data_IF_510021850376
#
_entry.id   IF_510021850376
#
_cell.length_a   1.000
_cell.length_b   1.000
_cell.length_c   1.000
_cell.angle_alpha   90.00
_cell.angle_beta   90.00
_cell.angle_gamma   90.00
#
_symmetry.space_group_name_H-M   'P 1'
#
loop_
_entity.id
_entity.type
_entity.pdbx_description
1 polymer ?
#
# COMPACT_ATOMS: atom_id res chain seq x y z
N UNK A 1 -7.01 -20.00 -1.29
CA UNK A 1 -6.58 -18.48 -0.41
C UNK A 1 -5.29 -18.26 -0.49
N UNK A 2 -4.76 -17.46 -1.05
CA UNK A 2 -3.49 -16.84 -0.48
C UNK A 2 -2.85 -16.16 0.62
N UNK A 3 -2.50 -17.22 1.83
CA UNK A 3 -2.18 -16.11 3.00
C UNK A 3 -1.72 -14.86 2.67
N UNK A 4 -2.40 -13.81 3.38
CA UNK A 4 -1.86 -12.45 3.68
C UNK A 4 -0.88 -11.98 4.16
N UNK A 5 -0.11 -12.80 5.03
CA UNK A 5 1.54 -12.24 5.72
C UNK A 5 2.43 -13.14 4.60
N UNK A 6 2.33 -14.17 4.15
CA UNK A 6 3.05 -15.08 3.10
C UNK A 6 3.25 -13.78 1.81
N UNK A 7 2.20 -13.23 1.46
CA UNK A 7 2.53 -11.98 0.28
C UNK A 7 3.16 -10.33 0.85
N UNK A 8 2.90 -10.60 1.88
CA UNK A 8 3.31 -8.98 2.89
C UNK A 8 4.55 -9.36 2.98
N UNK A 9 5.17 -10.65 3.71
CA UNK A 9 6.32 -11.32 3.54
C UNK A 9 7.19 -11.12 2.09
N UNK A 10 6.85 -11.17 1.30
CA UNK A 10 7.56 -11.25 0.09
C UNK A 10 7.67 -9.35 -0.34
N UNK A 11 6.52 -8.59 -0.21
CA UNK A 11 6.15 -7.16 -0.51
C UNK A 11 7.93 -6.58 0.39
N UNK A 12 7.63 -6.80 1.26
CA UNK A 12 8.67 -6.14 2.26
C UNK A 12 10.51 -6.94 2.49
N UNK A 13 10.64 -8.09 1.93
CA UNK A 13 11.42 -8.77 1.34
C UNK A 13 11.84 -7.81 -0.06
N UNK A 14 11.47 -7.74 -0.55
CA UNK A 14 11.54 -6.76 -2.25
C UNK A 14 12.02 -5.19 -1.71
N UNK A 15 11.41 -4.81 -0.85
CA UNK A 15 11.75 -3.58 -0.40
C UNK A 15 12.51 -3.28 0.57
N UNK A 16 13.48 -4.35 0.99
CA UNK A 16 14.43 -4.72 2.29
C UNK A 16 13.82 -3.89 3.38
N UNK A 17 12.63 -4.11 3.66
CA UNK A 17 12.16 -3.21 4.70
C UNK A 17 11.58 -4.28 6.13
N UNK A 18 11.71 -5.17 5.67
CA UNK A 18 11.81 -6.27 7.10
C UNK A 18 12.42 -5.86 8.59
N UNK A 19 13.37 -5.32 8.61
CA UNK A 19 13.79 -5.01 9.73
C UNK A 19 13.25 -3.44 10.39
N UNK A 20 12.27 -4.02 11.15
CA UNK A 20 11.22 -2.89 11.65
C UNK A 20 9.77 -2.99 11.26
N UNK A 21 9.72 -4.19 10.37
CA UNK A 21 7.96 -3.94 10.10
C UNK A 21 7.51 -4.06 11.15
N UNK A 22 5.93 -3.67 10.96
CA UNK A 22 5.26 -4.09 12.26
C UNK A 22 3.35 -4.20 11.31
N UNK A 23 2.85 -4.91 11.44
CA UNK A 23 1.34 -4.65 11.22
C UNK A 23 1.01 -3.94 12.15
N UNK A 24 0.31 -2.72 11.29
CA UNK A 24 -0.40 -1.57 11.46
C UNK A 24 -1.95 -2.13 11.77
N UNK A 25 -2.43 -3.24 11.48
CA UNK A 25 -3.69 -4.04 11.42
C UNK A 25 -3.38 -5.33 11.05
N UNK A 26 -3.79 -6.54 11.58
CA UNK A 26 -3.97 -7.46 11.18
C UNK A 26 -4.96 -8.23 11.65
N UNK A 27 -5.87 -8.32 10.66
CA UNK A 27 -7.37 -8.61 10.90
C UNK A 27 -7.67 -9.91 9.38
N UNK A 28 -8.99 -11.07 9.86
CA UNK A 28 -8.79 -11.76 9.03
C UNK A 28 -8.97 -11.83 7.04
N UNK A 29 -9.69 -10.65 7.13
CA UNK A 29 -9.59 -10.32 5.61
C UNK A 29 -9.09 -8.96 5.63
N UNK A 30 -7.73 -8.50 6.25
CA UNK A 30 -7.69 -7.32 5.97
C UNK A 30 -5.85 -7.28 6.89
N UNK A 31 -5.00 -6.47 5.91
CA UNK A 31 -3.54 -7.03 6.46
C UNK A 31 -3.26 -5.66 6.26
N UNK A 32 -2.94 -4.31 7.33
CA UNK A 32 -2.45 -3.59 6.58
C UNK A 32 -0.36 -3.61 7.32
N UNK A 33 0.75 -3.73 6.48
CA UNK A 33 1.85 -3.79 7.40
C UNK A 33 2.82 -2.23 6.59
N UNK A 34 3.45 -1.89 7.45
CA UNK A 34 4.54 -1.04 7.28
C UNK A 34 5.81 -1.52 7.58
N UNK A 35 6.74 -0.42 6.75
CA UNK A 35 8.61 -1.12 6.54
C UNK A 35 9.24 0.86 6.27
N UNK A 36 10.20 0.18 6.67
CA UNK A 36 11.20 1.15 6.72
C UNK A 36 12.02 1.03 5.55
N UNK A 37 12.23 1.24 4.42
CA UNK A 37 13.14 0.26 3.13
C UNK A 37 14.40 0.57 3.78
N UNK A 38 15.48 -0.25 3.81
CA UNK A 38 16.77 -0.16 3.68
C UNK A 38 17.67 -0.09 2.06
N UNK A 39 16.56 -0.21 1.10
CA UNK A 39 16.88 -0.24 -0.04
C UNK A 39 16.90 1.03 -0.54
N UNK A 40 17.84 1.46 -1.18
CA UNK A 40 18.56 2.67 -2.06
C UNK A 40 17.51 3.19 -2.90
N UNK A 41 16.15 3.11 -2.33
CA UNK A 41 15.41 4.18 -3.65
C UNK A 41 15.59 5.74 -3.88
N UNK A 42 16.02 6.11 -5.18
CA UNK A 42 15.41 7.86 -5.58
C UNK A 42 14.16 8.13 -5.36
N UNK A 43 13.80 9.10 -5.01
CA UNK A 43 12.56 9.79 -4.67
C UNK A 43 11.84 9.63 -5.96
N UNK A 44 12.55 10.34 -7.13
CA UNK A 44 11.74 10.26 -8.53
C UNK A 44 11.67 9.03 -9.31
N UNK A 45 12.21 7.93 -8.74
CA UNK A 45 12.20 6.43 -9.43
C UNK A 45 11.40 5.32 -8.32
N UNK A 46 10.86 6.30 -7.39
CA UNK A 46 9.68 5.21 -6.72
C UNK A 46 8.49 4.67 -7.26
N UNK A 47 8.15 5.69 -8.25
CA UNK A 47 7.01 4.83 -9.57
C UNK A 47 7.58 3.36 -9.97
N UNK A 48 8.62 3.69 -10.62
CA UNK A 48 9.36 2.25 -11.10
C UNK A 48 9.49 1.37 -10.34
N UNK A 49 10.33 1.81 -9.08
CA UNK A 49 10.18 0.59 -8.22
C UNK A 49 8.47 0.00 -7.96
N UNK A 50 7.91 1.21 -7.78
CA UNK A 50 6.76 -0.04 -7.89
C UNK A 50 5.92 -1.04 -8.45
N UNK A 51 6.32 -0.27 -10.37
CA UNK A 51 6.18 -1.13 -11.17
C UNK A 51 6.80 -2.33 -11.55
N UNK A 52 8.47 -2.53 -10.79
CA UNK A 52 8.88 -3.55 -10.97
C UNK A 52 8.67 -4.33 -10.13
N UNK A 53 7.96 -3.92 -8.88
CA UNK A 53 7.42 -4.89 -7.54
C UNK A 53 6.36 -5.73 -8.05
N UNK A 54 5.16 -4.76 -9.10
CA UNK A 54 4.21 -5.27 -9.73
C UNK A 54 4.64 -6.54 -10.66
N UNK A 55 5.93 -6.78 -11.24
CA UNK A 55 6.15 -7.14 -12.32
C UNK A 55 6.98 -8.47 -11.11
N UNK A 56 7.11 -8.68 -11.26
CA UNK A 56 8.12 -9.70 -9.57
C UNK A 56 6.85 -10.27 -8.90
N UNK A 57 5.38 -9.42 -8.53
CA UNK A 57 4.48 -10.14 -7.71
C UNK A 57 3.80 -11.03 -8.95
N UNK A 58 3.60 -10.75 -10.08
CA UNK A 58 3.06 -10.85 -11.33
C UNK A 58 1.79 -10.57 -10.93
N UNK A 59 1.64 -9.27 -10.15
CA UNK A 59 0.43 -8.23 -10.05
C UNK A 59 -0.42 -7.56 -11.04
N UNK A 60 -1.79 -7.48 -11.14
CA UNK A 60 -2.31 -6.83 -12.19
C UNK A 60 -2.46 -5.30 -11.51
N UNK A 61 -2.08 -4.24 -12.09
CA UNK A 61 -1.80 -2.99 -11.77
C UNK A 61 -4.04 -2.63 -12.08
N UNK A 62 -4.42 -1.53 -11.83
CA UNK A 62 -5.46 -1.19 -11.76
C UNK A 62 -5.53 0.16 -12.19
N UNK A 63 -5.87 0.96 -13.07
CA UNK A 63 -6.10 2.43 -13.18
C UNK A 63 -7.08 2.57 -11.95
N UNK A 64 -6.53 3.66 -11.48
CA UNK A 64 -6.99 4.44 -10.30
C UNK A 64 -7.90 5.30 -10.62
N UNK A 65 -8.69 5.41 -11.50
CA UNK A 65 -9.53 5.93 -12.19
C UNK A 65 -10.87 5.02 -12.47
N UNK A 66 -10.60 4.14 -12.36
CA UNK A 66 -11.85 2.64 -12.61
C UNK A 66 -12.62 2.45 -11.69
N UNK A 67 -13.50 1.79 -12.44
CA UNK A 67 -14.40 1.60 -11.35
C UNK A 67 -14.23 0.18 -10.88
N UNK A 68 -13.10 -0.58 -11.01
CA UNK A 68 -12.54 -1.72 -10.13
C UNK A 68 -12.13 -1.28 -8.96
N UNK A 69 -11.29 0.09 -9.43
CA UNK A 69 -10.63 0.56 -8.45
C UNK A 69 -11.43 1.26 -6.88
N UNK A 70 -12.33 2.02 -7.31
CA UNK A 70 -13.51 2.43 -6.68
C UNK A 70 -13.97 1.37 -5.63
N UNK A 71 -14.01 0.03 -6.33
CA UNK A 71 -15.24 -1.07 -5.50
C UNK A 71 -13.87 -1.66 -4.83
N UNK A 72 -12.64 -1.80 -5.11
CA UNK A 72 -11.53 -2.40 -4.08
C UNK A 72 -11.13 -1.22 -3.10
N UNK A 73 -11.21 -0.05 -3.19
CA UNK A 73 -11.00 0.90 -2.32
C UNK A 73 -12.19 0.83 -1.03
N UNK A 74 -13.34 0.85 -1.82
CA UNK A 74 -14.65 0.36 -0.94
C UNK A 74 -14.76 -0.27 -0.07
N UNK A 75 -13.88 -1.72 -0.79
CA UNK A 75 -14.23 -3.09 0.27
C UNK A 75 -12.96 -2.69 1.01
N UNK A 76 -11.43 -2.31 0.94
CA UNK A 76 -10.74 -1.69 1.87
C UNK A 76 -10.90 -1.18 3.19
N UNK A 77 -11.87 -0.50 2.51
CA UNK A 77 -12.17 0.74 4.06
C UNK A 77 -13.81 0.06 4.52
N UNK A 78 -14.22 -0.59 4.14
CA UNK A 78 -15.01 -1.56 5.11
C UNK A 78 -14.79 -2.29 5.75
N UNK A 79 -13.89 -3.34 5.44
CA UNK A 79 -12.86 -4.10 5.67
C UNK A 79 -12.01 -3.63 7.20
N UNK A 80 -11.29 -2.27 6.86
CA UNK A 80 -10.62 -1.68 8.05
C UNK A 80 -11.72 -1.41 9.43
N UNK A 81 -12.99 -0.93 8.97
CA UNK A 81 -13.86 -0.20 10.08
C UNK A 81 -14.44 -1.24 10.15
N UNK A 82 -14.54 -2.42 10.11
CA UNK A 82 -15.32 -3.69 10.79
C UNK A 82 -14.06 -4.26 11.56
N UNK A 83 -13.08 -3.88 11.45
CA UNK A 83 -11.69 -4.43 12.56
C UNK A 83 -11.57 -3.20 13.26
N UNK A 84 -11.93 -1.89 13.22
CA UNK A 84 -11.59 -0.83 13.79
C UNK A 84 -12.53 0.21 14.54
N UNK A 85 -13.19 0.53 15.57
CA UNK A 85 -14.05 1.37 16.14
C UNK A 85 -13.45 2.73 14.84
N UNK A 86 -13.62 3.06 13.86
CA UNK A 86 -13.89 4.56 13.50
C UNK A 86 -15.36 4.98 13.28
N UNK A 87 -15.13 6.33 13.93
CA UNK A 87 -16.30 7.15 14.21
C UNK A 87 -16.02 7.88 12.64
N UNK A 88 -16.87 8.37 11.58
CA UNK A 88 -16.99 8.66 10.38
C UNK A 88 -17.28 7.65 9.08
N UNK A 89 -17.87 8.28 8.02
CA UNK A 89 -18.18 8.02 6.81
C UNK A 89 -16.72 7.64 5.81
N UNK A 90 -17.28 6.56 5.48
CA UNK A 90 -16.14 6.18 4.11
C UNK A 90 -15.72 7.38 3.84
N UNK A 91 -14.98 7.91 3.48
CA UNK A 91 -13.92 8.83 2.92
C UNK A 91 -13.04 8.54 1.07
N UNK A 92 -13.73 8.64 0.47
CA UNK A 92 -13.38 8.14 -1.14
C UNK A 92 -12.18 8.94 -1.57
N UNK A 93 -12.10 9.76 -0.77
CA UNK A 93 -10.78 10.79 -0.85
C UNK A 93 -9.45 10.75 0.14
N UNK A 94 -9.57 9.74 0.70
CA UNK A 94 -8.71 9.40 1.59
C UNK A 94 -7.17 9.01 1.24
N UNK A 95 -7.21 8.66 0.16
CA UNK A 95 -5.87 8.09 -0.55
C UNK A 95 -5.33 9.56 -1.03
N UNK A 96 -6.00 10.95 -1.66
CA UNK A 96 -5.59 11.44 -1.97
C UNK A 96 -5.30 12.72 -1.03
N UNK A 97 -6.04 12.74 0.05
CA UNK A 97 -5.56 13.66 1.15
C UNK A 97 -4.11 13.68 1.94
N UNK A 98 -3.99 11.81 1.85
CA UNK A 98 -3.21 11.08 2.50
C UNK A 98 -1.83 11.53 1.93
N UNK A 99 -1.78 11.83 0.17
CA UNK A 99 -0.73 12.23 -0.76
C UNK A 99 -0.60 13.88 -0.25
N UNK A 100 -1.59 14.62 -0.63
CA UNK A 100 -1.27 15.57 -0.55
C UNK A 100 -0.86 16.56 0.96
N UNK A 101 -1.09 15.50 1.79
CA UNK A 101 -0.75 16.12 3.59
C UNK A 101 0.78 15.72 3.30
N UNK A 102 1.62 14.54 2.92
CA UNK A 102 2.36 13.98 3.22
C UNK A 102 3.37 14.90 2.22
N UNK A 103 2.82 15.74 0.82
CA UNK A 103 3.47 16.31 -0.29
C UNK A 103 3.84 17.66 0.32
N UNK A 104 2.76 18.15 1.43
CA UNK A 104 2.64 19.57 2.04
C UNK A 104 4.04 19.39 3.43
N UNK A 105 4.16 18.08 4.01
CA UNK A 105 5.26 18.13 4.25
C UNK A 105 7.06 17.60 3.70
N UNK A 106 6.64 17.84 2.80
CA UNK A 106 7.70 17.71 1.51
C UNK A 106 8.29 16.57 1.42
N UNK A 107 7.46 15.67 1.20
CA UNK A 107 7.95 14.29 0.77
C UNK A 107 7.22 13.85 -0.55
N UNK A 108 7.98 13.40 -1.65
CA UNK A 108 7.47 12.75 -2.68
C UNK A 108 6.61 11.76 -2.47
N UNK A 109 5.39 11.06 -2.68
CA UNK A 109 4.25 10.06 -2.82
C UNK A 109 3.84 9.52 -3.92
N UNK A 110 3.99 8.10 -4.22
CA UNK A 110 4.02 7.56 -5.50
C UNK A 110 3.00 6.24 -4.72
N UNK A 111 2.22 5.76 -5.48
CA UNK A 111 1.24 4.95 -4.59
C UNK A 111 0.76 4.06 -5.99
N UNK A 112 0.45 2.64 -5.86
CA UNK A 112 -0.18 1.67 -7.03
C UNK A 112 -1.47 1.02 -6.23
N UNK A 113 -2.46 0.97 -7.19
CA UNK A 113 -3.48 -0.41 -6.56
C UNK A 113 -3.36 -1.59 -7.84
N UNK A 114 -3.11 -2.56 -7.24
CA UNK A 114 -3.51 -3.90 -7.95
C UNK A 114 -4.34 -5.13 -7.58
N UNK A 115 -4.27 -6.24 -8.06
CA UNK A 115 -4.64 -7.68 -8.00
C UNK A 115 -3.77 -8.52 -7.96
N UNK A 116 -3.69 -9.33 -7.10
CA UNK A 116 -2.66 -10.69 -7.02
C UNK A 116 -3.54 -11.78 -6.85
N UNK A 117 -4.18 -12.67 -7.73
CA UNK A 117 -5.00 -13.98 -7.77
C UNK A 117 -6.40 -12.94 -7.41
N UNK A 118 -6.90 -13.39 -5.68
CA UNK A 118 -7.69 -13.21 -5.06
C UNK A 118 -7.88 -12.17 -4.10
N UNK A 119 -6.53 -11.36 -4.15
CA UNK A 119 -6.22 -10.51 -3.13
C UNK A 119 -6.00 -8.95 -3.36
N UNK A 120 -6.71 -8.16 -3.33
CA UNK A 120 -6.49 -6.44 -3.43
C UNK A 120 -5.49 -5.93 -2.62
N UNK A 121 -4.52 -5.26 -3.45
CA UNK A 121 -3.72 -4.42 -2.72
C UNK A 121 -3.72 -3.23 -2.97
N UNK A 122 -3.17 -2.09 -2.01
CA UNK A 122 -2.73 -0.68 -2.17
C UNK A 122 -1.79 -1.07 -1.47
N UNK A 123 -0.60 -0.09 -2.10
CA UNK A 123 1.00 0.04 -1.79
C UNK A 123 1.00 1.55 -1.96
N UNK A 124 1.88 2.13 -1.24
CA UNK A 124 2.41 3.21 -1.24
C UNK A 124 3.64 3.88 -0.27
N UNK A 125 4.55 4.45 -1.32
CA UNK A 125 5.70 4.38 -0.90
C UNK A 125 5.83 5.96 -0.60
N UNK A 126 6.63 6.46 0.19
CA UNK A 126 6.87 8.22 0.79
C UNK A 126 8.70 8.19 0.90
N UNK A 127 9.28 9.46 0.83
CA UNK A 127 10.42 9.82 1.01
C UNK A 127 10.62 11.37 0.47
N UNK A 128 11.17 11.66 1.68
CA UNK A 128 11.46 13.47 1.69
C UNK A 128 12.39 13.92 0.33
N UNK A 129 11.84 14.75 -0.19
CA UNK A 129 12.02 15.61 -1.56
C UNK A 129 13.75 15.86 -1.84
N UNK A 130 14.65 15.71 -0.54
CA UNK A 130 15.76 16.11 -0.44
C UNK A 130 16.68 15.13 -1.00
N UNK A 131 15.79 13.50 -0.86
CA UNK A 131 16.66 12.65 -0.78
C UNK A 131 17.07 12.19 0.24
N UNK A 132 17.27 12.54 1.51
CA UNK A 132 17.99 12.19 2.34
C UNK A 132 17.02 11.29 3.36
N UNK A 133 17.71 10.40 4.04
CA UNK A 133 17.04 9.77 4.89
C UNK A 133 16.12 8.47 4.09
N UNK A 134 15.41 7.49 5.10
CA UNK A 134 15.10 6.32 4.47
C UNK A 134 13.90 6.70 3.62
N UNK A 135 13.16 5.37 3.04
CA UNK A 135 11.95 5.32 1.50
C UNK A 135 11.09 4.52 3.09
N UNK A 136 9.43 5.19 3.21
CA UNK A 136 8.90 4.33 3.44
C UNK A 136 8.20 3.37 2.86
N UNK A 137 7.56 2.39 3.51
CA UNK A 137 6.25 1.38 2.15
C UNK A 137 4.96 1.33 3.25
N UNK A 138 4.16 1.34 3.11
CA UNK A 138 2.79 1.34 3.66
C UNK A 138 2.23 0.13 2.45
N UNK A 139 1.63 -1.00 3.19
CA UNK A 139 0.81 -1.94 2.32
C UNK A 139 -0.73 -2.26 2.85
N UNK A 140 -1.90 -1.79 1.93
CA UNK A 140 -2.78 -2.44 2.76
C UNK A 140 -3.38 -3.66 1.73
N UNK A 141 -3.31 -5.10 2.45
CA UNK A 141 -3.99 -5.84 1.41
C UNK A 141 -5.40 -6.30 1.79
N UNK A 142 -5.88 -6.75 1.13
CA UNK A 142 -7.87 -7.20 1.50
C UNK A 142 -7.72 -8.36 0.27
N UNK A 143 -8.46 -9.42 1.14
CA UNK A 143 -8.72 -10.69 0.55
C UNK A 143 -10.25 -9.72 0.06
N UNK A 144 -10.05 -10.12 -1.44
CA UNK A 144 -11.11 -9.78 -2.35
C UNK A 144 -11.62 -11.14 -2.85
N UNK A 145 -12.62 -11.36 -2.24
CA UNK A 145 -13.58 -12.88 -2.82
C UNK A 145 -14.55 -12.17 -3.38
N UNK A 146 -13.92 -12.94 -5.00
CA UNK A 146 -14.44 -12.69 -6.28
C UNK A 146 -15.84 -13.68 -6.10
#
# INVERSE_FOLDING_TARGET
MINLHKVAGNVMEYMEAFDGSRPALDAEQILIVRGRSKKRIDANNMNLELESLFKVLGAKEIDMFSDDAASLITLMDKQIRDSVEIQGDTDPGGIHKMKESLESMNFLVEYKLGFLENIGFFIVLWKDKSGIGPCFVEIVFSNAEC
#
